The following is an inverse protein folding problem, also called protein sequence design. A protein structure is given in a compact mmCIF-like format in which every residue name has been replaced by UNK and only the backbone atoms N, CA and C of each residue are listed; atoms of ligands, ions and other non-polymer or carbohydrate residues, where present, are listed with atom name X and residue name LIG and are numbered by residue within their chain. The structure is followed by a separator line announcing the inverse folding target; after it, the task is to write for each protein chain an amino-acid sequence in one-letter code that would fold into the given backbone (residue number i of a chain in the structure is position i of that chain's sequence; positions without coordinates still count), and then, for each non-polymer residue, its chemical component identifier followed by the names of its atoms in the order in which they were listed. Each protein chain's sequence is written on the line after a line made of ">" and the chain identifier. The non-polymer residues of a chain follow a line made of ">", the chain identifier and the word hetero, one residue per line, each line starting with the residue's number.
data_IF_102904880612
#
_entry.id   IF_102904880612
#
_cell.length_a   1.000
_cell.length_b   1.000
_cell.length_c   1.000
_cell.angle_alpha   90.00
_cell.angle_beta   90.00
_cell.angle_gamma   90.00
#
_symmetry.space_group_name_H-M   'P 1'
#
loop_
_entity.id
_entity.type
_entity.pdbx_description
1 polymer ?
#
# COMPACT_ATOMS: atom_id res chain seq x y z
N UNK A 1 21.84 20.31 2.37
CA UNK A 1 22.18 19.91 1.09
C UNK A 1 22.68 18.26 1.73
N UNK A 2 22.31 17.27 0.52
CA UNK A 2 22.49 15.95 0.43
C UNK A 2 24.06 15.78 0.80
N UNK A 3 24.62 14.83 1.73
CA UNK A 3 25.95 14.61 2.20
C UNK A 3 26.44 13.39 1.15
N UNK A 4 25.46 12.74 0.60
CA UNK A 4 25.98 11.86 -0.79
C UNK A 4 24.81 11.60 -1.67
N UNK A 5 25.30 10.63 -2.24
CA UNK A 5 24.00 10.22 -3.39
C UNK A 5 24.00 8.64 -3.48
N UNK A 6 23.11 7.93 -2.98
CA UNK A 6 23.14 6.82 -2.93
C UNK A 6 22.41 5.92 -4.09
N UNK A 7 23.43 5.23 -4.92
CA UNK A 7 22.68 4.15 -6.38
C UNK A 7 21.57 3.83 -6.13
N UNK A 8 20.36 3.95 -7.00
CA UNK A 8 19.16 3.26 -6.69
C UNK A 8 19.17 2.59 -7.87
N UNK A 9 20.18 2.45 -8.94
CA UNK A 9 19.68 1.25 -10.21
C UNK A 9 20.96 0.32 -9.64
N UNK A 10 21.02 -0.71 -9.53
CA UNK A 10 21.51 -2.14 -10.19
C UNK A 10 21.63 -2.55 -11.36
N UNK A 11 22.45 -2.26 -11.98
CA UNK A 11 22.52 -2.37 -13.70
C UNK A 11 21.57 -1.79 -14.18
N UNK A 12 21.24 -0.91 -15.58
CA UNK A 12 20.29 -0.74 -16.20
C UNK A 12 19.60 -1.73 -16.82
N UNK A 13 18.55 -1.62 -16.25
CA UNK A 13 17.54 -2.65 -17.26
C UNK A 13 17.56 -2.50 -18.73
N UNK A 14 18.34 -3.09 -19.50
CA UNK A 14 17.55 -3.19 -20.85
C UNK A 14 16.72 -3.79 -20.88
N UNK A 15 15.76 -2.96 -20.67
CA UNK A 15 14.19 -3.73 -20.44
C UNK A 15 13.20 -2.97 -19.71
N UNK A 16 12.75 -1.45 -20.73
CA UNK A 16 11.20 -0.70 -20.32
C UNK A 16 10.63 -1.95 -20.67
N UNK A 17 9.47 -2.06 -19.63
CA UNK A 17 8.63 -2.82 -19.59
C UNK A 17 7.93 -3.56 -21.26
N UNK A 18 8.58 -4.71 -21.75
CA UNK A 18 8.05 -5.18 -22.64
C UNK A 18 6.80 -6.11 -21.91
N UNK A 19 5.63 -5.55 -21.44
CA UNK A 19 4.46 -6.20 -21.69
C UNK A 19 4.84 -7.71 -22.90
N UNK A 20 5.19 -8.75 -22.69
CA UNK A 20 5.48 -10.29 -23.17
C UNK A 20 4.76 -10.38 -24.93
N UNK A 21 3.33 -9.54 -24.99
CA UNK A 21 2.55 -9.47 -25.98
C UNK A 21 2.54 -8.32 -26.53
N UNK A 22 2.74 -6.80 -25.88
CA UNK A 22 2.57 -6.03 -26.47
C UNK A 22 3.72 -4.70 -26.33
N UNK A 23 4.28 -4.12 -27.47
CA UNK A 23 5.33 -3.14 -27.40
C UNK A 23 4.65 -1.70 -27.47
N UNK A 24 3.79 -1.12 -25.87
CA UNK A 24 3.37 -0.06 -25.54
C UNK A 24 3.99 0.56 -24.41
N UNK A 25 4.87 1.22 -24.84
CA UNK A 25 5.46 2.59 -23.85
C UNK A 25 3.70 3.44 -23.46
N UNK A 26 4.06 3.30 -22.24
CA UNK A 26 3.04 4.47 -21.53
C UNK A 26 3.70 5.65 -21.43
N UNK A 27 3.81 6.45 -22.16
CA UNK A 27 4.03 7.84 -22.79
C UNK A 27 3.34 8.57 -21.72
N UNK A 28 3.75 9.16 -20.75
CA UNK A 28 3.40 10.16 -19.68
C UNK A 28 4.63 11.63 -20.37
N UNK A 29 4.33 12.68 -20.20
CA UNK A 29 5.21 14.50 -20.36
C UNK A 29 5.84 13.99 -19.44
N UNK A 30 6.99 14.47 -19.51
CA UNK A 30 8.07 14.44 -18.72
C UNK A 30 9.08 13.25 -17.64
N UNK A 31 8.66 11.84 -18.35
CA UNK A 31 8.93 10.96 -18.52
C UNK A 31 11.05 10.71 -18.82
N UNK A 32 11.20 11.86 -19.81
CA UNK A 32 12.66 11.62 -20.26
C UNK A 32 12.90 12.86 -19.04
N UNK A 33 12.62 13.98 -18.48
CA UNK A 33 13.08 14.47 -17.32
C UNK A 33 13.56 13.95 -15.65
N UNK A 34 12.50 12.87 -15.80
CA UNK A 34 12.91 11.95 -14.87
C UNK A 34 14.37 11.34 -14.87
N UNK A 35 14.59 11.10 -16.00
CA UNK A 35 15.95 10.80 -16.29
C UNK A 35 17.05 11.23 -15.77
N UNK A 36 17.36 12.56 -16.14
CA UNK A 36 18.62 13.51 -15.44
C UNK A 36 18.47 13.51 -13.44
N UNK A 37 17.42 13.02 -12.95
CA UNK A 37 17.41 12.66 -11.42
C UNK A 37 18.32 11.66 -11.04
N UNK A 38 17.63 10.58 -11.94
CA UNK A 38 18.60 9.11 -11.90
C UNK A 38 19.93 8.82 -11.67
N UNK A 39 20.65 9.88 -12.82
CA UNK A 39 21.92 9.58 -12.79
C UNK A 39 23.08 10.42 -11.69
N UNK A 40 21.93 11.51 -10.95
CA UNK A 40 22.09 11.42 -9.60
C UNK A 40 22.50 10.47 -8.37
N UNK A 41 21.27 9.62 -8.27
CA UNK A 41 20.52 8.66 -7.48
C UNK A 41 19.97 9.44 -6.39
N UNK A 42 19.69 8.70 -4.89
CA UNK A 42 18.64 9.02 -3.92
C UNK A 42 19.69 9.52 -3.06
N UNK A 43 19.04 10.79 -2.70
CA UNK A 43 19.73 11.97 -1.56
C UNK A 43 19.72 11.23 -0.85
N UNK A 44 20.91 11.22 0.20
CA UNK A 44 21.04 11.06 1.82
C UNK A 44 21.61 12.29 2.59
N UNK A 45 20.90 12.47 3.46
CA UNK A 45 20.79 13.67 4.19
C UNK A 45 21.66 12.90 5.45
N UNK A 46 22.25 13.48 6.42
CA UNK A 46 22.27 14.13 7.59
C UNK A 46 21.44 13.21 8.60
N UNK A 47 21.72 12.30 9.10
CA UNK A 47 20.43 11.74 10.35
C UNK A 47 20.55 12.22 11.64
N UNK A 48 19.56 12.58 12.64
CA UNK A 48 20.00 13.08 13.84
C UNK A 48 18.89 11.96 14.72
N UNK A 49 19.49 11.25 15.65
CA UNK A 49 18.44 10.06 16.64
C UNK A 49 17.85 11.20 17.49
N UNK A 50 16.75 11.60 17.50
CA UNK A 50 16.04 12.92 18.23
C UNK A 50 15.81 12.11 19.40
N UNK A 51 14.89 11.09 19.46
CA UNK A 51 14.79 10.11 20.67
C UNK A 51 14.80 9.16 20.62
N UNK A 52 14.69 8.43 22.05
CA UNK A 52 14.21 6.91 22.28
C UNK A 52 12.96 6.57 22.87
N UNK A 53 11.38 6.13 22.58
CA UNK A 53 10.43 5.71 23.30
C UNK A 53 10.44 4.25 23.86
N UNK A 54 10.11 4.09 25.45
CA UNK A 54 10.65 2.82 26.23
C UNK A 54 12.04 2.11 25.51
N UNK A 55 11.99 1.21 26.15
CA UNK A 55 13.34 -0.17 26.00
C UNK A 55 13.47 -0.19 24.68
N UNK A 56 12.87 -0.19 23.69
CA UNK A 56 12.86 -0.77 22.05
C UNK A 56 13.77 -2.03 22.04
N UNK A 57 13.56 -3.00 22.53
CA UNK A 57 13.89 -4.26 22.77
C UNK A 57 13.57 -5.19 21.24
N UNK A 58 12.87 -4.66 20.57
CA UNK A 58 12.01 -4.75 19.07
C UNK A 58 12.92 -4.20 17.84
N UNK A 59 13.78 -3.16 18.43
CA UNK A 59 14.74 -2.34 17.57
C UNK A 59 13.77 -1.71 16.12
N UNK A 60 12.71 -0.95 16.79
CA UNK A 60 11.54 -0.42 15.73
C UNK A 60 11.80 1.04 15.71
N UNK A 61 11.92 1.81 14.39
CA UNK A 61 12.38 3.20 13.89
C UNK A 61 11.55 3.89 13.39
N UNK A 62 11.37 5.44 13.53
CA UNK A 62 10.37 5.96 12.33
C UNK A 62 11.53 6.74 12.31
N UNK A 63 11.44 7.26 10.98
CA UNK A 63 12.40 8.43 10.23
C UNK A 63 11.32 9.14 9.64
N UNK A 64 11.93 10.53 10.29
CA UNK A 64 11.22 11.65 9.71
C UNK A 64 12.29 12.53 8.34
N UNK A 65 11.18 12.01 6.93
CA UNK A 65 12.17 12.67 5.98
C UNK A 65 11.46 12.35 4.89
N UNK A 66 11.41 13.06 3.46
CA UNK A 66 11.22 12.57 1.94
C UNK A 66 11.47 10.61 2.09
N UNK A 67 10.64 10.20 1.74
CA UNK A 67 10.41 8.34 1.11
C UNK A 67 11.58 7.85 0.61
N UNK A 68 12.01 8.86 -0.62
CA UNK A 68 13.68 8.65 -1.42
C UNK A 68 14.46 8.44 -0.20
N UNK A 69 15.22 9.52 0.29
CA UNK A 69 15.86 9.86 1.30
C UNK A 69 15.86 9.19 2.41
N UNK A 70 14.43 8.33 3.05
CA UNK A 70 14.69 7.63 4.13
C UNK A 70 14.88 6.06 3.46
N UNK A 71 15.06 5.76 2.48
CA UNK A 71 15.27 4.53 1.71
C UNK A 71 16.65 4.73 1.57
N UNK A 72 16.86 5.71 1.07
CA UNK A 72 18.64 6.04 0.86
C UNK A 72 19.33 5.38 1.94
N UNK A 73 18.88 6.22 3.31
CA UNK A 73 19.37 5.52 4.55
C UNK A 73 19.49 4.54 4.75
N UNK A 74 18.08 3.31 4.63
CA UNK A 74 18.25 2.31 5.22
C UNK A 74 19.18 1.63 4.15
N UNK A 75 19.10 1.82 3.08
CA UNK A 75 20.21 0.92 1.60
C UNK A 75 21.68 1.07 2.42
N UNK A 76 22.10 2.68 2.16
CA UNK A 76 23.22 2.72 2.45
C UNK A 76 23.67 1.81 4.55
N UNK A 77 22.61 1.55 5.41
CA UNK A 77 22.66 0.77 6.47
C UNK A 77 22.78 -0.62 5.97
N UNK A 78 22.69 -0.82 4.70
CA UNK A 78 22.24 -2.51 4.40
C UNK A 78 21.36 -3.33 5.28
N UNK A 79 20.15 -2.30 5.60
CA UNK A 79 18.92 -2.58 5.59
C UNK A 79 18.19 -3.11 4.63
N UNK A 80 17.52 -4.47 4.46
CA UNK A 80 16.28 -4.92 3.81
C UNK A 80 15.50 -5.13 4.36
N UNK A 81 14.14 -5.20 3.69
CA UNK A 81 12.72 -5.10 4.27
C UNK A 81 12.16 -6.55 3.45
N UNK A 82 11.49 -7.31 4.11
CA UNK A 82 10.73 -8.44 3.51
C UNK A 82 9.20 -8.30 3.30
N UNK A 83 8.90 -7.13 3.52
CA UNK A 83 6.95 -6.39 4.04
C UNK A 83 7.18 -4.74 3.63
N UNK A 84 6.79 -4.35 2.92
CA UNK A 84 6.25 -2.92 2.43
C UNK A 84 4.80 -2.93 2.53
N UNK A 85 4.38 -1.86 3.02
CA UNK A 85 2.51 -1.48 2.91
C UNK A 85 2.62 0.04 2.65
N UNK A 86 2.39 0.50 1.76
CA UNK A 86 2.04 2.05 1.73
C UNK A 86 0.57 2.39 1.24
N UNK A 87 0.21 3.23 1.71
CA UNK A 87 -1.16 4.26 1.52
C UNK A 87 -0.74 5.63 1.14
N UNK A 88 -0.28 5.55 -0.20
CA UNK A 88 0.42 7.12 -0.69
C UNK A 88 -1.34 8.13 -1.07
N UNK A 89 -0.80 9.32 -1.12
CA UNK A 89 -2.17 10.21 -1.41
C UNK A 89 -2.98 9.42 -2.78
N UNK A 90 -4.32 9.77 -2.72
CA UNK A 90 -4.91 9.31 -4.11
C UNK A 90 -5.22 10.22 -4.93
N UNK A 91 -4.61 11.38 -5.21
CA UNK A 91 -4.72 12.18 -6.26
C UNK A 91 -6.38 12.31 -6.64
N UNK A 92 -7.20 12.77 -5.25
CA UNK A 92 -8.11 12.89 -5.68
C UNK A 92 -8.86 14.20 -5.91
N UNK A 93 -7.96 14.84 -5.64
CA UNK A 93 -8.34 16.59 -5.96
C UNK A 93 -8.66 17.42 -4.68
N UNK A 94 -8.89 16.40 -3.45
CA UNK A 94 -9.23 16.97 -2.21
C UNK A 94 -8.23 17.68 -1.35
N UNK A 95 -8.89 19.35 -1.03
CA UNK A 95 -7.94 19.96 0.16
C UNK A 95 -7.79 19.16 1.16
N UNK A 96 -7.24 18.18 2.05
CA UNK A 96 -7.07 17.69 3.62
C UNK A 96 -6.42 18.56 4.42
N UNK A 97 -6.80 20.22 4.00
CA UNK A 97 -6.75 21.08 5.14
C UNK A 97 -7.34 20.44 6.58
N UNK A 98 -6.56 19.90 7.85
CA UNK A 98 -6.93 19.30 8.75
C UNK A 98 -6.48 20.21 9.96
N UNK A 99 -7.06 20.71 10.51
CA UNK A 99 -6.69 21.94 11.32
C UNK A 99 -6.47 20.90 12.81
N UNK A 100 -4.98 20.66 12.97
CA UNK A 100 -4.77 19.88 14.15
C UNK A 100 -4.76 20.34 15.77
N UNK A 101 -5.70 19.96 16.47
CA UNK A 101 -5.61 21.11 17.74
C UNK A 101 -4.48 20.45 18.52
N UNK A 102 -3.52 21.02 18.89
CA UNK A 102 -2.62 20.26 19.65
C UNK A 102 -3.00 20.44 20.58
N UNK A 103 -2.81 19.19 21.75
CA UNK A 103 -3.23 18.94 22.74
C UNK A 103 -2.62 20.10 24.20
N UNK A 104 -3.09 20.92 24.62
CA UNK A 104 -2.17 22.39 25.14
C UNK A 104 -1.83 21.59 26.26
N UNK A 105 -0.61 22.09 26.61
CA UNK A 105 -0.02 22.04 28.03
C UNK A 105 -0.53 23.52 28.42
N UNK A 106 -0.98 23.80 29.54
CA UNK A 106 -1.79 24.85 30.13
C UNK A 106 -1.03 25.97 30.66
N UNK A 107 0.22 25.82 30.45
CA UNK A 107 1.74 26.79 31.00
C UNK A 107 1.72 27.93 29.79
N UNK A 108 1.47 26.96 28.28
CA UNK A 108 1.50 27.84 26.87
C UNK A 108 0.00 28.65 26.74
N UNK A 109 -0.85 28.51 27.59
CA UNK A 109 -1.72 29.21 26.99
C UNK A 109 -2.01 30.35 27.25
N UNK A 110 -1.17 31.18 28.68
CA UNK A 110 -1.13 32.76 29.47
C UNK A 110 -0.16 33.06 28.26
N UNK A 111 0.88 32.64 28.04
CA UNK A 111 2.39 33.10 27.03
C UNK A 111 1.07 33.42 25.73
N UNK A 112 0.66 32.60 25.07
CA UNK A 112 -0.24 32.63 23.80
C UNK A 112 -1.33 33.72 23.80
N UNK A 113 -2.00 33.57 25.10
CA UNK A 113 -2.72 34.88 25.18
C UNK A 113 -2.32 36.32 25.29
N UNK A 114 -1.57 36.43 25.68
CA UNK A 114 -0.51 37.65 25.20
C UNK A 114 0.24 37.90 23.80
N UNK A 115 0.09 37.55 23.34
CA UNK A 115 0.88 37.01 22.00
C UNK A 115 -0.69 37.34 21.08
N UNK A 116 -1.64 36.85 20.95
CA UNK A 116 -3.06 37.04 20.77
C UNK A 116 -3.08 38.40 20.45
N UNK A 117 -2.98 39.51 21.64
CA UNK A 117 -3.14 40.43 21.77
C UNK A 117 -2.58 41.73 20.53
N UNK A 118 -0.91 41.09 20.15
CA UNK A 118 -0.27 41.89 19.76
C UNK A 118 0.35 42.05 18.18
N UNK A 119 -0.30 40.82 17.91
CA UNK A 119 0.00 40.06 16.38
C UNK A 119 -0.99 39.99 15.71
N UNK A 120 -0.73 40.38 14.61
CA UNK A 120 -2.01 40.72 13.41
C UNK A 120 -2.68 38.77 12.48
N UNK A 121 -3.37 39.14 12.79
CA UNK A 121 -4.08 38.01 12.25
C UNK A 121 -3.92 36.90 10.96
N UNK A 122 -3.16 37.25 10.32
CA UNK A 122 -1.84 37.18 8.88
C UNK A 122 -0.74 36.15 9.14
N UNK A 123 -0.08 36.53 10.21
CA UNK A 123 0.75 35.92 10.52
C UNK A 123 0.55 34.66 11.51
N UNK A 124 -0.37 34.79 12.26
CA UNK A 124 -1.20 33.42 12.51
C UNK A 124 -1.41 32.01 11.85
N UNK A 125 -1.41 32.84 10.85
CA UNK A 125 -2.01 31.61 9.35
C UNK A 125 -0.43 30.90 9.16
N UNK A 126 0.42 31.57 9.52
CA UNK A 126 1.68 30.60 9.18
C UNK A 126 2.15 29.16 9.80
N UNK A 127 0.93 28.57 10.85
CA UNK A 127 1.26 27.21 11.30
C UNK A 127 -0.03 26.78 10.60
N UNK A 128 -0.94 27.24 9.52
CA UNK A 128 -1.43 26.04 8.64
C UNK A 128 0.12 25.03 8.26
N UNK A 129 0.52 23.54 9.16
CA UNK A 129 1.29 22.84 8.46
C UNK A 129 0.31 22.06 7.89
N UNK A 130 0.39 22.61 6.26
CA UNK A 130 -0.67 22.04 5.17
C UNK A 130 0.24 20.63 4.81
N UNK A 131 -0.36 19.71 5.65
CA UNK A 131 -0.08 18.26 5.29
C UNK A 131 -0.76 18.02 3.88
N UNK A 132 0.17 17.70 2.98
CA UNK A 132 -0.45 17.58 1.36
C UNK A 132 -1.52 17.37 1.06
N UNK A 133 -1.82 18.43 0.85
CA UNK A 133 -3.26 18.79 -0.10
C UNK A 133 -3.05 17.52 -1.09
N UNK A 134 -4.02 16.87 -1.54
CA UNK A 134 -3.89 15.71 -2.59
C UNK A 134 -4.72 16.31 -3.85
N UNK A 135 -3.86 17.74 -4.17
CA UNK A 135 -4.46 18.06 -5.25
C UNK A 135 -3.22 17.95 -6.05
N UNK A 136 -2.94 17.29 -6.38
CA UNK A 136 -1.61 16.92 -7.61
C UNK A 136 -2.55 16.93 -9.49
N UNK A 137 -0.80 17.34 -10.08
CA UNK A 137 -1.16 17.21 -11.63
C UNK A 137 -1.22 15.36 -11.45
N UNK A 138 -1.72 14.85 -12.68
CA UNK A 138 -1.60 13.54 -12.44
C UNK A 138 -0.35 12.59 -13.01
N UNK A 139 0.72 13.55 -13.83
CA UNK A 139 1.77 13.84 -14.38
C UNK A 139 2.81 13.98 -13.27
N UNK A 140 2.78 14.90 -12.89
CA UNK A 140 3.97 14.84 -11.72
C UNK A 140 3.87 14.19 -10.87
N UNK A 141 2.36 13.60 -10.03
CA UNK A 141 2.17 12.11 -8.91
C UNK A 141 2.62 11.35 -9.36
N UNK A 142 2.67 10.97 -10.90
CA UNK A 142 2.97 9.58 -11.48
C UNK A 142 4.55 9.56 -11.23
N UNK A 143 5.14 10.73 -11.98
CA UNK A 143 6.57 11.09 -11.66
C UNK A 143 6.99 10.55 -9.92
N UNK A 144 6.62 11.10 -9.18
CA UNK A 144 6.72 11.02 -7.83
C UNK A 144 6.67 10.14 -7.24
N UNK A 145 5.47 9.00 -7.46
CA UNK A 145 5.33 7.57 -7.23
C UNK A 145 6.32 6.75 -7.34
N UNK A 146 6.78 7.25 -8.93
CA UNK A 146 7.85 5.95 -9.81
C UNK A 146 9.07 5.88 -8.78
N UNK A 147 9.63 7.55 -8.42
CA UNK A 147 10.59 7.63 -7.54
C UNK A 147 10.92 7.10 -6.48
N UNK A 148 9.30 7.27 -5.70
CA UNK A 148 9.25 6.21 -4.43
C UNK A 148 9.46 5.12 -4.51
N UNK A 149 8.69 4.79 -5.39
CA UNK A 149 8.30 3.09 -5.53
C UNK A 149 10.03 1.82 -5.72
N UNK A 150 10.75 3.26 -6.89
CA UNK A 150 11.96 3.06 -7.30
C UNK A 150 12.57 2.50 -6.02
N UNK A 151 13.43 3.91 -5.06
CA UNK A 151 13.78 3.87 -3.70
C UNK A 151 12.74 2.96 -2.96
N UNK A 152 11.90 2.09 -2.53
CA UNK A 152 11.17 1.18 -1.96
C UNK A 152 12.08 -0.36 -2.69
N UNK A 153 11.84 -0.44 -4.14
CA UNK A 153 12.38 -1.47 -4.45
C UNK A 153 13.76 -1.84 -4.22
N UNK A 154 14.49 -0.69 -3.66
CA UNK A 154 15.95 -0.32 -3.61
C UNK A 154 16.34 -1.45 -2.50
N UNK A 155 15.73 -1.29 -1.46
CA UNK A 155 15.84 -2.23 0.04
C UNK A 155 15.11 -3.34 -0.10
N UNK A 156 13.97 -4.20 -0.77
CA UNK A 156 13.51 -4.78 -0.88
C UNK A 156 14.27 -5.97 -1.08
N UNK A 157 13.79 -6.88 -0.40
CA UNK A 157 14.60 -8.66 -0.30
C UNK A 157 14.26 -8.82 -1.56
N UNK A 158 14.82 -10.12 -2.02
CA UNK A 158 14.84 -10.60 -3.12
C UNK A 158 12.91 -11.70 -3.23
N UNK A 159 12.86 -11.99 -1.57
CA UNK A 159 11.78 -12.86 -1.12
C UNK A 159 10.42 -11.91 -0.92
N UNK A 160 10.56 -10.45 -0.82
CA UNK A 160 10.02 -9.17 -0.25
C UNK A 160 8.52 -8.99 -0.87
N UNK A 161 7.44 -8.75 -0.55
CA UNK A 161 6.35 -8.29 -0.98
C UNK A 161 6.11 -6.46 -0.61
N UNK A 162 5.02 -6.00 -2.03
CA UNK A 162 4.46 -5.10 -1.44
C UNK A 162 2.70 -4.72 -1.36
N UNK A 163 2.06 -4.34 -0.82
CA UNK A 163 0.94 -3.86 -0.72
C UNK A 163 1.22 -2.41 -0.92
N UNK A 164 0.17 -2.04 -2.18
CA UNK A 164 -0.68 -0.75 -2.17
C UNK A 164 -1.69 -0.04 -2.25
N UNK A 165 -2.16 0.73 -0.98
CA UNK A 165 -3.69 1.11 -1.10
C UNK A 165 -3.89 2.06 -2.42
N UNK A 166 -5.08 1.91 -2.63
CA UNK A 166 -4.80 3.20 -3.81
C UNK A 166 -6.55 3.28 -4.09
N UNK A 167 -7.28 4.56 -4.15
CA UNK A 167 -8.64 4.40 -4.72
C UNK A 167 -9.09 4.37 -6.35
N UNK A 168 -9.80 4.38 -6.92
CA UNK A 168 -10.52 4.54 -8.03
C UNK A 168 -9.86 5.54 -8.97
N UNK A 169 -9.48 6.37 -7.96
CA UNK A 169 -8.61 7.86 -9.63
C UNK A 169 -7.36 7.39 -9.25
N UNK A 170 -6.60 6.73 -9.25
CA UNK A 170 -5.16 6.64 -9.41
C UNK A 170 -4.65 5.25 -9.71
N UNK A 171 -5.63 4.14 -9.23
CA UNK A 171 -5.06 2.89 -8.49
C UNK A 171 -4.72 2.48 -10.55
N UNK A 172 -5.67 2.24 -11.46
CA UNK A 172 -5.26 1.86 -12.79
C UNK A 172 -3.53 2.57 -13.57
N UNK A 173 -3.55 3.72 -12.81
CA UNK A 173 -2.22 4.14 -13.48
C UNK A 173 -0.99 3.96 -12.48
N UNK A 174 -1.14 3.42 -11.15
CA UNK A 174 -0.34 2.63 -10.29
C UNK A 174 -0.17 1.35 -10.49
N UNK A 175 -1.67 0.89 -10.90
CA UNK A 175 -1.08 -0.33 -11.09
C UNK A 175 -0.05 -0.89 -12.49
N UNK A 176 -0.34 -0.09 -13.85
CA UNK A 176 0.63 0.38 -14.74
C UNK A 176 2.02 0.32 -14.07
N UNK A 177 2.45 1.35 -13.65
CA UNK A 177 3.59 1.71 -13.12
C UNK A 177 4.10 0.32 -12.23
N UNK A 178 3.59 -0.17 -11.38
CA UNK A 178 4.07 -1.16 -11.07
C UNK A 178 4.41 -2.48 -11.28
N UNK A 179 3.46 -2.65 -12.90
CA UNK A 179 3.65 -3.80 -13.36
C UNK A 179 4.86 -3.58 -14.02
N UNK A 180 5.84 -2.10 -14.69
CA UNK A 180 6.61 -1.24 -14.96
C UNK A 180 7.94 -1.69 -13.82
N UNK A 181 7.49 -1.59 -12.77
CA UNK A 181 8.65 -1.82 -11.59
C UNK A 181 9.06 -2.82 -11.50
N UNK A 182 8.10 -4.03 -11.11
CA UNK A 182 7.63 -5.09 -10.51
C UNK A 182 7.60 -6.39 -11.61
N UNK A 183 7.29 -6.14 -13.22
CA UNK A 183 6.96 -6.63 -13.77
C UNK A 183 5.75 -7.41 -13.54
N UNK A 184 4.97 -7.84 -14.52
CA UNK A 184 3.63 -8.03 -14.64
C UNK A 184 3.70 -9.69 -13.98
N UNK A 185 4.43 -10.29 -14.37
CA UNK A 185 4.51 -11.14 -13.36
C UNK A 185 4.51 -11.39 -11.38
N UNK A 186 5.09 -9.73 -11.30
CA UNK A 186 5.29 -9.96 -10.32
C UNK A 186 3.89 -9.22 -9.57
N UNK A 187 2.50 -9.39 -10.30
CA UNK A 187 1.42 -9.30 -9.54
C UNK A 187 1.13 -10.60 -8.99
N UNK A 188 0.53 -10.63 -7.76
CA UNK A 188 0.05 -11.24 -6.84
C UNK A 188 -1.36 -11.65 -7.25
N UNK A 189 -2.75 -10.32 -6.57
CA UNK A 189 -3.41 -10.03 -6.01
C UNK A 189 -4.11 -8.61 -6.32
N UNK A 190 -5.27 -8.29 -6.30
CA UNK A 190 -5.78 -7.14 -5.60
C UNK A 190 -7.12 -7.67 -4.55
N UNK A 191 -6.67 -6.66 -3.29
CA UNK A 191 -7.58 -7.24 -2.41
C UNK A 191 -8.00 -6.09 -2.32
N UNK A 192 -9.61 -6.10 -2.76
CA UNK A 192 -10.85 -5.25 -2.61
C UNK A 192 -11.13 -4.85 -0.76
N UNK A 193 -10.92 -4.06 -0.60
CA UNK A 193 -10.76 -3.57 0.74
C UNK A 193 -12.80 -2.93 0.81
N UNK A 194 -13.95 -3.14 1.27
CA UNK A 194 -14.97 -2.73 1.11
C UNK A 194 -15.14 -1.84 2.26
N UNK A 195 -16.10 -1.27 1.99
CA UNK A 195 -16.81 0.26 3.06
C UNK A 195 -18.17 -0.92 3.48
N UNK A 196 -18.31 -0.46 4.94
CA UNK A 196 -19.01 -1.22 5.89
C UNK A 196 -20.33 -0.04 5.59
N UNK A 197 -20.11 0.99 5.46
CA UNK A 197 -21.17 2.40 5.49
C UNK A 197 -22.16 2.44 3.88
N UNK A 198 -23.26 2.70 4.26
CA UNK A 198 -24.21 2.93 3.15
C UNK A 198 -23.71 4.01 2.37
N UNK A 199 -23.86 4.38 1.32
CA UNK A 199 -23.62 5.42 0.46
C UNK A 199 -25.19 5.31 -0.49
N UNK A 200 -25.58 6.63 -0.48
CA UNK A 200 -26.70 7.18 -1.45
C UNK A 200 -26.21 8.05 -2.55
N UNK A 201 -25.93 7.35 -3.78
CA UNK A 201 -25.79 8.11 -5.11
C UNK A 201 -26.84 7.90 -5.73
N UNK A 202 -27.88 9.08 -6.72
CA UNK A 202 -28.95 9.08 -7.50
C UNK A 202 -28.02 9.10 -9.13
N UNK A 203 -26.63 9.70 -8.76
CA UNK A 203 -26.27 10.04 -10.62
C UNK A 203 -25.20 9.10 -10.50
N UNK A 204 -24.86 8.19 -10.10
CA UNK A 204 -23.92 6.62 -10.29
C UNK A 204 -23.68 5.49 -9.34
N UNK A 205 -22.65 4.23 -9.67
CA UNK A 205 -23.44 3.77 -8.54
C UNK A 205 -22.49 3.51 -7.50
N UNK A 206 -22.70 3.64 -6.73
CA UNK A 206 -21.98 4.05 -5.01
C UNK A 206 -20.65 3.29 -4.87
N UNK A 207 -19.51 3.95 -4.80
CA UNK A 207 -18.28 3.78 -4.60
C UNK A 207 -18.35 2.90 -3.16
N UNK A 208 -17.51 2.07 -3.33
CA UNK A 208 -18.11 0.46 -2.20
C UNK A 208 -16.70 -0.01 -1.61
N UNK A 209 -15.74 0.29 -2.30
CA UNK A 209 -14.06 -0.28 -1.86
C UNK A 209 -12.68 1.18 -2.20
N UNK A 210 -11.95 -0.10 -2.02
CA UNK A 210 -10.41 0.69 -2.62
C UNK A 210 -9.96 -0.97 -3.10
N UNK A 211 -8.54 -0.84 -4.06
CA UNK A 211 -8.02 -1.46 -4.30
C UNK A 211 -6.55 -1.25 -3.08
N UNK A 212 -6.29 -3.12 -2.94
CA UNK A 212 -4.77 -3.03 -2.63
C UNK A 212 -4.54 -3.69 -3.10
N UNK A 213 -3.14 -3.45 -3.78
CA UNK A 213 -2.35 -4.34 -5.25
C UNK A 213 -1.13 -5.06 -3.96
N UNK A 214 -0.78 -6.41 -4.19
CA UNK A 214 -0.43 -6.79 -3.99
C UNK A 214 0.77 -7.33 -5.44
N UNK A 215 2.71 -7.11 -4.54
CA UNK A 215 2.70 -7.64 -5.65
C UNK A 215 4.14 -8.13 -4.88
N UNK A 216 5.16 -9.25 -5.92
CA UNK A 216 6.51 -9.49 -5.26
C UNK A 216 7.31 -9.00 -5.56
N UNK A 217 8.16 -8.84 -5.24
CA UNK A 217 9.95 -8.54 -5.53
C UNK A 217 10.64 -9.94 -6.83
N UNK A 218 10.25 -10.55 -5.87
CA UNK A 218 10.77 -11.78 -7.06
C UNK A 218 9.40 -12.80 -6.54
N UNK A 219 8.57 -12.80 -7.88
CA UNK A 219 7.51 -14.35 -8.23
C UNK A 219 8.22 -15.44 -7.71
N UNK A 220 9.25 -15.63 -7.70
CA UNK A 220 9.53 -17.02 -7.58
C UNK A 220 9.81 -17.62 -6.14
N UNK A 221 10.23 -16.55 -5.56
CA UNK A 221 10.45 -16.25 -4.00
C UNK A 221 9.96 -15.91 -3.10
N UNK A 222 8.89 -15.27 -3.39
CA UNK A 222 7.89 -14.47 -2.20
C UNK A 222 7.18 -15.01 -1.19
N UNK A 223 7.53 -14.47 0.28
CA UNK A 223 6.89 -15.68 1.72
C UNK A 223 5.29 -14.63 1.55
N UNK A 224 4.99 -15.74 1.72
CA UNK A 224 3.56 -16.18 2.28
C UNK A 224 2.96 -17.24 3.66
N UNK A 225 3.07 -16.35 4.78
CA UNK A 225 2.83 -17.02 5.61
C UNK A 225 1.57 -17.62 6.23
N UNK A 226 1.16 -18.10 5.47
CA UNK A 226 -0.64 -18.84 5.52
C UNK A 226 -0.70 -19.51 7.05
N UNK A 227 -0.07 -20.39 7.67
CA UNK A 227 -0.02 -21.35 8.81
C UNK A 227 0.63 -20.53 10.06
N UNK A 228 0.58 -19.09 10.14
CA UNK A 228 1.16 -18.66 11.55
C UNK A 228 0.12 -18.50 12.12
N UNK A 229 0.43 -19.41 13.79
CA UNK A 229 -0.57 -19.22 14.35
C UNK A 229 -0.97 -18.32 15.18
N UNK A 230 -0.32 -17.16 15.21
CA UNK A 230 -0.36 -15.97 15.46
C UNK A 230 -1.21 -14.98 14.68
N UNK A 231 -1.57 -16.05 13.45
CA UNK A 231 -2.75 -14.81 12.65
C UNK A 231 -3.41 -15.59 12.58
N UNK A 232 -3.80 -16.67 12.70
CA UNK A 232 -4.64 -17.68 12.78
C UNK A 232 -5.40 -17.67 13.81
N UNK A 233 -7.00 -16.64 13.54
CA UNK A 233 -7.65 -17.24 14.70
C UNK A 233 -8.98 -18.65 15.20
N UNK A 234 -9.44 -18.52 15.96
CA UNK A 234 -10.34 -19.96 16.36
C UNK A 234 -11.26 -19.60 15.70
N UNK A 235 -11.72 -21.03 14.67
CA UNK A 235 -12.91 -20.78 14.06
C UNK A 235 -14.04 -20.89 14.33
N UNK A 236 -14.98 -20.00 13.69
CA UNK A 236 -16.24 -19.36 14.52
C UNK A 236 -17.05 -20.50 14.64
N UNK A 237 -17.98 -20.43 16.12
CA UNK A 237 -19.26 -21.96 16.35
C UNK A 237 -19.84 -22.60 15.22
N UNK A 238 -20.48 -20.89 14.40
CA UNK A 238 -21.06 -21.64 13.14
C UNK A 238 -20.22 -22.29 11.81
N UNK A 239 -19.08 -22.27 11.83
CA UNK A 239 -17.92 -22.95 11.05
C UNK A 239 -17.63 -24.19 11.69
N UNK A 240 -17.69 -24.16 12.92
CA UNK A 240 -17.17 -25.72 13.88
C UNK A 240 -18.52 -26.82 13.60
N UNK A 241 -19.53 -25.75 13.27
CA UNK A 241 -20.52 -26.91 13.40
C UNK A 241 -21.14 -27.26 11.71
N UNK A 242 -20.27 -26.51 11.20
CA UNK A 242 -20.32 -27.39 9.88
C UNK A 242 -19.47 -28.12 9.48
N UNK A 243 -18.67 -28.49 9.86
CA UNK A 243 -17.49 -29.51 9.22
C UNK A 243 -17.22 -30.30 11.02
N UNK A 244 -18.35 -31.48 10.54
CA UNK A 244 -18.41 -32.24 12.04
C UNK A 244 -17.50 -33.66 11.64
N UNK A 245 -17.50 -34.13 10.38
CA UNK A 245 -16.63 -35.23 10.12
C UNK A 245 -15.30 -35.05 10.21
N UNK A 246 -14.45 -35.62 10.41
CA UNK A 246 -12.77 -35.74 10.55
C UNK A 246 -12.43 -37.16 9.80
N UNK A 247 -11.40 -36.84 9.30
CA UNK A 247 -10.18 -38.18 8.83
C UNK A 247 -8.62 -37.61 8.80
N UNK A 248 -7.86 -38.82 8.42
CA UNK A 248 -6.51 -38.07 8.69
C UNK A 248 -5.70 -36.85 8.63
N UNK A 249 -6.68 -36.31 7.66
CA UNK A 249 -6.40 -34.89 6.69
C UNK A 249 -7.17 -33.75 7.56
N UNK A 250 -7.78 -33.50 8.72
CA UNK A 250 -8.79 -33.29 9.43
C UNK A 250 -10.22 -33.38 9.45
N UNK A 251 -10.82 -32.03 9.94
CA UNK A 251 -12.56 -31.97 9.75
C UNK A 251 -12.67 -31.35 8.34
N UNK A 252 -13.58 -32.51 7.85
CA UNK A 252 -14.05 -32.27 6.38
C UNK A 252 -15.76 -31.81 6.76
N UNK A 253 -16.69 -31.80 5.50
CA UNK A 253 -17.95 -31.89 5.68
C UNK A 253 -18.28 -32.40 3.93
N UNK A 254 -19.67 -33.19 4.15
CA UNK A 254 -20.01 -33.75 2.85
C UNK A 254 -20.55 -32.10 2.05
N UNK A 255 -19.97 -32.16 1.32
CA UNK A 255 -21.34 -31.19 0.48
C UNK A 255 -21.75 -32.13 -1.45
N UNK A 256 -22.95 -32.53 -1.19
CA UNK A 256 -23.65 -32.84 -2.45
C UNK A 256 -25.13 -33.28 -2.70
N UNK A 257 -25.45 -33.46 -3.57
CA UNK A 257 -27.21 -34.14 -3.55
C UNK A 257 -26.95 -35.73 -2.97
N UNK A 258 -27.72 -35.43 -2.21
CA UNK A 258 -28.76 -36.93 -1.81
C UNK A 258 -27.60 -37.86 -0.65
N UNK A 259 -26.52 -36.41 -0.05
CA UNK A 259 -25.83 -36.96 1.28
C UNK A 259 -26.46 -37.08 2.04
N UNK A 260 -26.26 -38.00 3.01
CA UNK A 260 -26.79 -37.74 4.27
C UNK A 260 -25.71 -36.75 5.51
N UNK A 261 -26.44 -35.60 5.84
CA UNK A 261 -25.31 -34.79 6.45
C UNK A 261 -25.27 -33.25 5.54
N UNK A 262 -25.26 -33.60 4.26
CA UNK A 262 -25.13 -32.50 3.19
C UNK A 262 -25.95 -31.30 3.28
N UNK A 263 -25.44 -29.81 3.57
CA UNK A 263 -26.10 -28.75 3.35
C UNK A 263 -27.13 -28.40 2.61
N UNK A 264 -26.72 -29.54 1.46
CA UNK A 264 -27.22 -29.68 -0.08
C UNK A 264 -28.21 -30.88 -0.10
N UNK A 265 -29.56 -30.14 -0.44
CA UNK A 265 -30.43 -31.33 -0.34
C UNK A 265 -31.65 -31.17 -1.54
N UNK A 266 -31.06 -30.23 -2.88
CA UNK A 266 -32.09 -30.76 -3.57
C UNK A 266 -31.42 -29.08 -4.33
N UNK A 267 -32.10 -29.05 -6.00
CA UNK A 267 -31.35 -28.51 -7.05
C UNK A 267 -31.60 -27.12 -6.81
N UNK A 268 -32.34 -26.63 -5.90
CA UNK A 268 -32.77 -25.30 -5.70
C UNK A 268 -31.56 -24.70 -4.33
N UNK A 269 -30.29 -25.46 -4.06
CA UNK A 269 -29.54 -25.43 -2.73
C UNK A 269 -28.61 -25.40 -3.53
N UNK A 270 -28.09 -25.40 -5.06
CA UNK A 270 -27.35 -25.01 -5.24
C UNK A 270 -27.79 -23.93 -6.86
N UNK A 271 -26.40 -23.40 -6.88
CA UNK A 271 -26.51 -22.38 -8.35
C UNK A 271 -26.52 -23.22 -9.50
N UNK A 272 -27.40 -23.09 -10.56
CA UNK A 272 -27.74 -23.75 -11.54
C UNK A 272 -26.33 -23.45 -12.65
N UNK A 273 -25.78 -22.71 -12.25
CA UNK A 273 -24.22 -22.34 -12.98
C UNK A 273 -23.10 -23.38 -12.57
N UNK A 274 -23.10 -23.96 -11.79
CA UNK A 274 -22.47 -25.19 -11.14
C UNK A 274 -22.89 -26.54 -11.59
N UNK A 275 -24.29 -26.77 -11.85
CA UNK A 275 -24.36 -28.11 -12.72
C UNK A 275 -23.06 -28.71 -13.61
N UNK A 276 -22.98 -29.10 -14.00
CA UNK A 276 -21.98 -29.24 -14.84
C UNK A 276 -22.96 -30.72 -15.27
N UNK A 277 -23.80 -30.97 -16.56
CA UNK A 277 -24.39 -31.66 -16.81
C UNK A 277 -23.25 -33.27 -16.99
N UNK A 278 -23.23 -33.84 -16.54
CA UNK A 278 -22.10 -35.31 -16.55
C UNK A 278 -23.18 -35.97 -17.63
N UNK A 279 -23.62 -35.85 -19.23
CA UNK A 279 -24.11 -36.86 -19.61
C UNK A 279 -23.49 -38.06 -19.78
N UNK A 280 -24.16 -38.90 -19.22
CA UNK A 280 -23.94 -40.27 -19.77
C UNK A 280 -23.89 -41.07 -21.10
#
# INVERSE_FOLDING_TARGET
>A
MPIKYVPFIPEPIEGQAVLGNFNRILKYKGSDETSMILERGMPLYEMEKQETVGENKGHNMVIRGECVSACAYLKEQGIQVDLVYIDPPFASGADYAKKVYIRRNPKAAEAIAQAEQELDIDELKAFEEKMYGDVWDKEKYLSWMWENLMAIKSIMAPNATIFVHLDFNISHYIKILLDEIFGDTGFLNNIVWCYQTRQFSKKYFNRKHHDIFWYANNPDEYIFNWNVSGVLQEYSEATIKKYKLHDENGYYRLCGRGIEGSPIKGAKDVDPQWEIDIQN
#
